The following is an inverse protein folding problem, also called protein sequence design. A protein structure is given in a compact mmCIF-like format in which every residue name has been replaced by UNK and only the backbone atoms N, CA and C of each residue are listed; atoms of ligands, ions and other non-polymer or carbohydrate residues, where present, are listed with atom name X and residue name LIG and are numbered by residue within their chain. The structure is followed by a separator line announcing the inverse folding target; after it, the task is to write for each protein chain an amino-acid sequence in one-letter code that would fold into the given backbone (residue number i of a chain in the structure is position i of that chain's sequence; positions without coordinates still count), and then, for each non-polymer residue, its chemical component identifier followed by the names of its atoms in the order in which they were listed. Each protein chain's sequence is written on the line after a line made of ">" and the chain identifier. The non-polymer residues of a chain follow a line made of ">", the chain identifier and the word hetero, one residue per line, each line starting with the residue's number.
data_IF_724108302041
#
_entry.id   IF_724108302041
#
_cell.length_a   1.000
_cell.length_b   1.000
_cell.length_c   1.000
_cell.angle_alpha   90.00
_cell.angle_beta   90.00
_cell.angle_gamma   90.00
#
_symmetry.space_group_name_H-M   'P 1'
#
loop_
_entity.id
_entity.type
_entity.pdbx_description
1 polymer ?
#
# COMPACT_ATOMS: atom_id res chain seq x y z
N UNK A 1 -14.18 -15.98 21.37
CA UNK A 1 -14.58 -14.90 20.42
C UNK A 1 -12.58 -14.49 20.11
N UNK A 2 -11.62 -14.50 21.18
CA UNK A 2 -10.03 -13.91 20.87
C UNK A 2 -9.91 -14.14 19.07
N UNK A 3 -10.46 -15.48 18.83
CA UNK A 3 -9.89 -15.85 17.28
C UNK A 3 -10.28 -15.13 16.37
N UNK A 4 -11.45 -14.48 16.16
CA UNK A 4 -11.95 -13.33 15.80
C UNK A 4 -11.17 -12.23 15.23
N UNK A 5 -10.76 -11.79 16.37
CA UNK A 5 -9.56 -10.56 16.70
C UNK A 5 -8.47 -10.60 16.02
N UNK A 6 -7.52 -11.58 16.22
CA UNK A 6 -6.53 -12.30 15.95
C UNK A 6 -6.52 -12.50 13.81
N UNK A 7 -7.68 -13.00 13.38
CA UNK A 7 -7.91 -13.17 12.10
C UNK A 7 -7.92 -11.07 11.65
N UNK A 8 -8.80 -10.39 12.23
CA UNK A 8 -8.65 -9.08 11.76
C UNK A 8 -7.56 -9.12 12.05
N UNK A 9 -6.11 -8.66 13.18
CA UNK A 9 -5.04 -8.08 12.90
C UNK A 9 -4.37 -8.60 12.06
N UNK A 10 -4.26 -9.95 11.41
CA UNK A 10 -3.72 -10.97 10.15
C UNK A 10 -4.36 -10.04 8.93
N UNK A 11 -5.66 -9.84 9.09
CA UNK A 11 -6.29 -9.03 7.40
C UNK A 11 -5.80 -7.97 7.77
N UNK A 12 -5.19 -7.33 8.59
CA UNK A 12 -5.09 -5.51 8.68
C UNK A 12 -3.40 -5.60 9.04
N UNK A 13 -2.45 -6.85 8.56
CA UNK A 13 -1.10 -6.91 9.18
C UNK A 13 -0.76 -5.85 7.55
N UNK A 14 0.39 -5.38 8.06
CA UNK A 14 1.00 -4.63 7.02
C UNK A 14 1.65 -5.05 5.67
N UNK A 15 2.26 -6.28 5.98
CA UNK A 15 2.94 -7.72 5.56
C UNK A 15 1.79 -8.04 4.61
N UNK A 16 0.55 -8.52 4.97
CA UNK A 16 -0.32 -9.34 4.33
C UNK A 16 -0.76 -8.06 2.99
N UNK A 17 -1.11 -6.71 3.47
CA UNK A 17 -1.11 -5.83 1.90
C UNK A 17 -0.20 -6.12 1.38
N UNK A 18 1.10 -5.52 1.29
CA UNK A 18 2.11 -5.21 0.95
C UNK A 18 2.46 -6.42 -0.33
N UNK A 19 1.99 -7.94 0.33
CA UNK A 19 2.13 -9.12 -0.36
C UNK A 19 0.84 -8.98 -1.33
N UNK A 20 -0.42 -8.82 -0.81
CA UNK A 20 -1.24 -8.83 -2.09
C UNK A 20 -1.40 -7.67 -2.63
N UNK A 21 -0.94 -6.46 -2.75
CA UNK A 21 -0.59 -5.18 -3.76
C UNK A 21 0.60 -5.91 -4.62
N UNK A 22 1.43 -6.55 -3.88
CA UNK A 22 2.90 -6.83 -5.01
C UNK A 22 1.97 -7.69 -6.28
N UNK A 23 1.23 -9.22 -5.70
CA UNK A 23 1.00 -9.45 -6.73
C UNK A 23 -0.04 -9.04 -7.53
N UNK A 24 -0.45 -8.27 -7.01
CA UNK A 24 -2.13 -7.41 -8.07
C UNK A 24 -1.14 -6.59 -9.18
N UNK A 25 0.01 -6.15 -8.33
CA UNK A 25 0.59 -5.36 -9.32
C UNK A 25 1.10 -6.69 -10.43
N UNK A 26 1.90 -7.20 -10.19
CA UNK A 26 2.45 -8.44 -11.00
C UNK A 26 1.67 -9.30 -11.90
N UNK A 27 0.36 -9.19 -12.13
CA UNK A 27 0.03 -10.74 -12.12
C UNK A 27 -1.88 -10.19 -12.51
N UNK A 28 -2.27 -8.49 -12.33
CA UNK A 28 -3.62 -8.79 -12.74
C UNK A 28 -3.51 -7.41 -12.83
N UNK A 29 -2.80 -5.95 -13.09
CA UNK A 29 -2.87 -4.93 -13.28
C UNK A 29 -2.04 -3.90 -12.42
N UNK A 30 -1.23 -3.77 -13.33
CA UNK A 30 0.06 -2.66 -12.39
C UNK A 30 -0.19 -1.34 -12.06
N UNK A 31 -1.34 -1.07 -12.64
CA UNK A 31 -1.69 0.44 -12.25
C UNK A 31 -2.63 0.77 -10.80
N UNK A 32 -3.67 -0.57 -11.25
CA UNK A 32 -4.39 -1.31 -9.64
C UNK A 32 -3.20 -1.30 -8.87
N UNK A 33 -2.40 -2.13 -8.64
CA UNK A 33 -1.21 -2.31 -7.69
C UNK A 33 -0.65 -1.14 -7.08
N UNK A 34 -0.47 -0.15 -8.33
CA UNK A 34 0.14 0.74 -7.79
C UNK A 34 -0.33 2.18 -6.76
N UNK A 35 -1.40 2.05 -7.61
CA UNK A 35 -2.45 2.94 -6.76
C UNK A 35 -2.96 2.25 -5.17
N UNK A 36 -3.15 1.13 -5.34
CA UNK A 36 -2.88 0.32 -3.96
C UNK A 36 -2.42 0.33 -2.86
N UNK A 37 -0.91 0.24 -3.52
CA UNK A 37 0.20 0.65 -2.77
C UNK A 37 -0.12 2.23 -1.82
N UNK A 38 -0.19 3.12 -2.97
CA UNK A 38 -0.39 4.56 -2.60
C UNK A 38 -1.11 4.56 -1.45
N UNK A 39 -2.42 4.43 -2.10
CA UNK A 39 -3.74 4.80 -1.04
C UNK A 39 -3.73 3.67 0.36
N UNK A 40 -3.33 2.58 0.61
CA UNK A 40 -3.00 1.91 1.90
C UNK A 40 -1.72 2.03 2.63
N UNK A 41 -1.03 2.71 2.18
CA UNK A 41 0.20 2.74 2.20
C UNK A 41 0.23 4.97 2.98
N UNK A 42 -0.47 5.80 2.52
CA UNK A 42 -0.65 6.54 2.97
C UNK A 42 -1.76 6.50 3.89
N UNK A 43 -2.96 5.81 3.91
CA UNK A 43 -3.75 5.86 4.80
C UNK A 43 -3.03 5.20 5.99
N UNK A 44 -2.29 3.95 6.48
CA UNK A 44 -1.55 3.69 7.52
C UNK A 44 -0.39 4.61 7.88
N UNK A 45 0.16 5.14 7.13
CA UNK A 45 0.83 6.40 7.44
C UNK A 45 0.64 7.67 8.12
N UNK A 46 -1.18 8.28 7.70
CA UNK A 46 -1.72 9.13 8.25
C UNK A 46 -2.59 8.45 9.70
N UNK A 47 -2.51 6.96 9.78
CA UNK A 47 -3.30 6.74 11.16
C UNK A 47 -2.03 6.57 12.33
N UNK A 48 -0.81 6.62 11.62
CA UNK A 48 0.13 6.54 12.72
C UNK A 48 0.21 7.79 13.14
N UNK A 49 0.24 9.19 12.08
CA UNK A 49 0.37 10.17 12.42
C UNK A 49 -0.41 11.21 13.27
N UNK A 50 -1.77 10.98 13.18
CA UNK A 50 -2.71 10.91 14.09
C UNK A 50 -2.85 10.74 15.45
N UNK A 51 -2.58 9.53 15.68
CA UNK A 51 -2.07 8.42 16.78
C UNK A 51 -1.14 9.27 17.83
N UNK A 52 0.46 9.72 16.70
CA UNK A 52 1.55 10.27 17.34
C UNK A 52 0.91 11.67 17.58
N UNK A 53 0.32 13.18 16.78
CA UNK A 53 -0.03 13.89 16.99
C UNK A 53 -1.02 13.93 18.46
N UNK A 54 -1.84 13.49 18.41
CA UNK A 54 -3.24 13.12 19.69
C UNK A 54 -3.07 12.89 20.93
N UNK A 55 -1.74 11.93 21.19
CA UNK A 55 -1.62 10.93 21.85
C UNK A 55 0.26 10.87 22.58
N UNK A 56 0.21 12.51 23.32
CA UNK A 56 1.32 12.61 23.17
C UNK A 56 1.45 11.94 25.05
N UNK A 57 0.87 10.92 25.26
CA UNK A 57 0.97 10.32 26.66
C UNK A 57 2.07 9.98 27.44
N UNK A 58 1.98 10.63 28.76
CA UNK A 58 3.40 11.01 29.47
C UNK A 58 3.52 9.61 29.85
N UNK A 59 4.75 9.01 29.85
CA UNK A 59 5.43 7.95 30.62
C UNK A 59 4.51 7.51 31.73
N UNK A 60 4.15 6.66 32.32
CA UNK A 60 2.95 5.88 33.14
C UNK A 60 1.44 6.02 32.89
N UNK A 61 0.81 6.62 31.99
CA UNK A 61 -0.51 6.57 31.67
C UNK A 61 -1.34 5.09 31.20
N UNK A 62 -2.08 4.13 32.01
CA UNK A 62 -2.38 3.32 31.15
C UNK A 62 -3.54 3.27 30.25
N UNK A 63 -4.02 4.53 29.72
CA UNK A 63 -4.51 4.77 28.43
C UNK A 63 -4.15 4.70 27.50
N UNK A 64 -4.69 4.00 26.74
CA UNK A 64 -3.98 3.80 25.11
C UNK A 64 -5.26 4.55 24.15
N UNK A 65 -4.40 5.33 23.53
CA UNK A 65 -5.35 6.03 22.59
C UNK A 65 -5.33 5.00 21.26
N UNK A 66 -6.59 4.53 21.13
CA UNK A 66 -7.26 3.48 20.73
C UNK A 66 -7.84 4.15 19.08
N UNK A 67 -8.04 5.75 18.99
CA UNK A 67 -8.37 6.41 17.83
C UNK A 67 -7.29 6.47 16.28
N UNK A 68 -7.99 6.74 15.19
CA UNK A 68 -8.77 5.97 14.52
C UNK A 68 -8.74 4.58 15.20
N UNK A 69 -9.75 3.33 14.83
CA UNK A 69 -9.77 2.12 14.64
C UNK A 69 -8.55 1.64 13.56
N UNK A 70 -7.86 1.26 13.26
CA UNK A 70 -6.57 0.98 12.46
C UNK A 70 -7.52 -0.15 11.44
N UNK A 71 -7.63 -0.94 12.04
CA UNK A 71 -8.39 -2.02 10.71
C UNK A 71 -9.24 -1.57 9.99
N UNK A 72 -10.21 -1.17 10.88
CA UNK A 72 -11.47 -0.53 9.66
C UNK A 72 -11.00 0.78 8.43
N UNK A 73 -10.03 1.13 9.23
CA UNK A 73 -9.35 2.50 8.07
C UNK A 73 -8.77 1.44 7.27
N UNK A 74 -7.95 0.74 7.37
CA UNK A 74 -7.33 0.00 6.42
C UNK A 74 -8.51 -0.51 5.55
N UNK A 75 -9.05 -1.47 5.95
CA UNK A 75 -9.87 -2.05 5.02
C UNK A 75 -11.20 -1.49 4.26
N UNK A 76 -11.52 -0.45 5.03
CA UNK A 76 -12.07 1.43 4.25
C UNK A 76 -11.52 1.52 2.78
N UNK A 77 -10.01 1.95 3.09
CA UNK A 77 -9.04 2.12 2.19
C UNK A 77 -8.86 1.11 1.24
N UNK A 78 -8.50 0.00 1.58
CA UNK A 78 -8.07 -1.38 0.63
C UNK A 78 -9.42 -1.67 -0.61
N UNK A 79 -10.60 -2.23 0.70
CA UNK A 79 -11.60 -2.19 -0.21
C UNK A 79 -12.57 -1.29 -1.08
N UNK A 80 -12.36 -0.40 -0.10
CA UNK A 80 -13.63 1.11 -0.49
C UNK A 80 -12.65 1.44 -2.05
N UNK A 81 -11.26 1.58 -2.34
CA UNK A 81 -11.00 1.55 -3.18
C UNK A 81 -10.96 0.72 -4.55
N UNK A 82 -10.83 -0.84 -4.47
CA UNK A 82 -11.41 -2.26 -5.41
C UNK A 82 -12.79 -1.91 -5.83
N UNK A 83 -13.48 -1.04 -4.89
CA UNK A 83 -14.81 -1.07 -5.29
C UNK A 83 -15.39 -0.56 -6.81
N UNK A 84 -14.83 0.65 -7.34
CA UNK A 84 -14.87 1.41 -8.47
C UNK A 84 -14.33 1.13 -9.23
N UNK A 85 -12.73 0.35 -8.88
CA UNK A 85 -11.94 -0.59 -10.31
C UNK A 85 -12.73 -1.82 -10.76
N UNK A 86 -12.94 -2.67 -9.60
CA UNK A 86 -14.03 -4.07 -10.08
C UNK A 86 -15.27 -3.91 -11.09
N UNK A 87 -16.19 -2.55 -10.43
CA UNK A 87 -17.36 -1.87 -11.19
C UNK A 87 -18.04 -3.19 -11.37
N UNK A 88 -18.49 -3.89 -10.20
CA UNK A 88 -19.58 -5.30 -10.09
C UNK A 88 -19.97 -5.28 -8.48
N UNK A 89 -21.91 -5.27 -9.19
CA UNK A 89 -22.52 -5.46 -8.02
C UNK A 89 -22.53 -6.30 -6.74
N UNK A 90 -21.90 -7.32 -7.06
CA UNK A 90 -21.38 -8.72 -6.04
C UNK A 90 -20.56 -8.28 -5.06
N UNK A 91 -19.67 -7.68 -6.23
CA UNK A 91 -17.68 -7.48 -5.41
C UNK A 91 -18.28 -6.18 -4.67
N UNK A 92 -18.57 -5.24 -5.47
CA UNK A 92 -19.66 -3.67 -4.08
C UNK A 92 -20.30 -4.48 -2.66
N UNK A 93 -21.35 -5.46 -2.87
CA UNK A 93 -22.06 -5.99 -1.86
C UNK A 93 -21.34 -6.73 -0.77
N UNK A 94 -19.98 -7.45 -1.44
CA UNK A 94 -19.08 -8.39 -0.53
C UNK A 94 -18.44 -6.98 -0.01
N UNK A 95 -17.67 -6.20 -0.62
CA UNK A 95 -16.57 -5.38 0.24
C UNK A 95 -17.51 -4.77 1.15
N UNK A 96 -18.36 -4.04 1.11
CA UNK A 96 -18.95 -3.52 1.96
C UNK A 96 -19.59 -4.08 3.50
N UNK A 97 -20.13 -5.43 2.99
CA UNK A 97 -20.45 -6.56 4.04
C UNK A 97 -19.05 -7.06 4.88
N UNK A 98 -17.88 -6.83 4.06
CA UNK A 98 -16.46 -7.02 5.00
C UNK A 98 -16.29 -6.22 5.71
N UNK A 99 -16.33 -4.92 5.16
CA UNK A 99 -15.92 -3.48 6.07
C UNK A 99 -16.74 -3.46 7.07
N UNK A 100 -18.39 -3.52 6.93
CA UNK A 100 -19.43 -3.46 8.21
C UNK A 100 -18.85 -4.72 9.00
N UNK A 101 -18.42 -6.03 8.64
CA UNK A 101 -17.94 -7.19 9.63
C UNK A 101 -16.76 -6.79 10.44
N UNK A 102 -15.83 -6.35 9.86
CA UNK A 102 -14.92 -5.80 10.59
C UNK A 102 -15.21 -4.72 11.39
N UNK A 103 -15.94 -3.82 11.25
CA UNK A 103 -16.28 -2.34 12.11
C UNK A 103 -16.79 -3.25 12.95
N UNK A 104 -18.18 -4.16 12.65
CA UNK A 104 -18.63 -4.66 14.16
C UNK A 104 -18.12 -5.84 14.88
N UNK A 105 -17.14 -6.33 14.40
CA UNK A 105 -16.43 -7.54 15.22
C UNK A 105 -15.46 -6.04 16.30
N UNK A 106 -14.87 -5.18 15.46
CA UNK A 106 -13.69 -4.26 16.34
C UNK A 106 -14.86 -3.42 17.25
N UNK A 107 -15.78 -3.24 17.20
CA UNK A 107 -17.27 -2.68 18.46
C UNK A 107 -17.00 -3.82 19.39
N UNK A 108 -17.58 -4.70 18.85
CA UNK A 108 -17.92 -6.17 19.94
C UNK A 108 -16.71 -6.21 20.88
N UNK A 109 -14.83 -6.26 20.26
CA UNK A 109 -14.37 -6.43 21.32
C UNK A 109 -13.63 -5.09 22.19
N UNK A 110 -14.57 -4.38 22.00
CA UNK A 110 -14.45 -3.20 23.43
C UNK A 110 -13.25 -2.21 23.70
N UNK A 111 -12.23 -2.44 22.54
CA UNK A 111 -10.94 -1.55 22.20
C UNK A 111 -11.45 -0.45 21.76
N UNK A 112 -12.52 0.19 20.80
CA UNK A 112 -12.72 0.95 20.05
C UNK A 112 -14.13 1.55 20.65
N UNK A 113 -14.55 2.89 20.56
CA UNK A 113 -15.84 3.41 20.40
C UNK A 113 -16.30 3.41 19.25
N UNK A 114 -17.66 3.88 18.83
CA UNK A 114 -18.01 4.04 17.85
C UNK A 114 -17.39 5.29 17.04
N UNK A 115 -17.27 5.85 17.44
CA UNK A 115 -16.77 6.95 17.14
C UNK A 115 -15.44 7.04 16.08
N UNK A 116 -14.57 5.78 16.70
CA UNK A 116 -13.38 5.54 16.53
C UNK A 116 -13.42 4.42 15.48
N UNK A 117 -14.77 4.04 15.05
CA UNK A 117 -14.89 3.16 13.43
C UNK A 117 -15.23 4.24 12.39
N UNK A 118 -16.21 5.37 12.80
CA UNK A 118 -16.90 6.16 11.97
C UNK A 118 -15.90 6.85 11.79
N UNK A 119 -14.90 7.59 12.08
CA UNK A 119 -13.77 8.55 11.71
C UNK A 119 -12.54 7.44 10.88
N UNK A 120 -12.53 6.45 11.44
CA UNK A 120 -11.92 5.03 10.87
C UNK A 120 -12.42 5.07 9.25
N UNK A 121 -13.43 5.14 9.28
CA UNK A 121 -14.12 4.97 7.43
C UNK A 121 -14.65 6.42 6.91
N UNK A 122 -14.12 7.33 7.62
CA UNK A 122 -14.28 8.80 7.11
C UNK A 122 -12.88 9.10 6.71
N UNK A 123 -12.06 9.20 7.37
CA UNK A 123 -10.57 8.73 6.77
C UNK A 123 -9.75 8.18 5.39
N UNK A 124 -10.45 6.92 5.95
CA UNK A 124 -9.73 5.83 4.78
C UNK A 124 -10.59 6.15 3.28
N UNK A 125 -11.78 6.37 3.79
CA UNK A 125 -12.86 6.98 2.47
C UNK A 125 -11.79 8.01 2.34
N UNK A 126 -11.85 8.98 2.60
CA UNK A 126 -11.33 10.97 2.26
C UNK A 126 -10.26 10.17 1.57
N UNK A 127 -9.43 9.28 1.90
CA UNK A 127 -7.91 9.11 1.66
C UNK A 127 -8.02 8.39 -0.24
N UNK A 128 -9.15 7.91 -0.48
CA UNK A 128 -9.46 7.16 -1.06
C UNK A 128 -9.99 7.76 -2.73
N UNK A 129 -11.18 9.15 -1.94
CA UNK A 129 -11.25 9.95 -2.37
C UNK A 129 -9.92 11.11 -3.27
N UNK A 130 -9.08 12.15 -1.92
CA UNK A 130 -8.19 12.08 -2.40
C UNK A 130 -7.25 11.80 -3.03
N UNK A 131 -6.55 10.59 -3.35
CA UNK A 131 -5.54 9.37 -4.44
C UNK A 131 -6.43 9.93 -5.44
N UNK A 132 -7.57 9.56 -5.77
CA UNK A 132 -8.22 9.20 -7.04
C UNK A 132 -8.45 10.62 -7.82
N UNK A 133 -8.80 11.98 -7.13
CA UNK A 133 -8.91 13.37 -7.56
C UNK A 133 -7.34 13.69 -7.61
N UNK A 134 -6.35 13.58 -6.92
CA UNK A 134 -4.86 13.48 -7.38
C UNK A 134 -4.27 12.69 -8.73
N UNK A 135 -4.82 11.62 -8.78
CA UNK A 135 -4.79 11.16 -10.10
C UNK A 135 -5.42 11.54 -11.32
N UNK A 136 -6.54 12.22 -11.25
CA UNK A 136 -7.17 12.88 -12.26
C UNK A 136 -5.89 13.99 -12.89
N UNK A 137 -6.22 14.73 -11.89
CA UNK A 137 -4.95 16.29 -12.28
C UNK A 137 -3.63 15.20 -12.54
N UNK A 138 -3.03 14.39 -11.76
CA UNK A 138 -1.52 13.97 -12.58
C UNK A 138 -1.62 13.46 -14.11
N UNK A 139 -2.64 13.17 -14.34
CA UNK A 139 -2.47 12.69 -15.40
C UNK A 139 -2.04 13.70 -17.02
N UNK A 140 -2.49 14.83 -16.09
CA UNK A 140 -2.19 16.13 -16.90
C UNK A 140 -0.66 16.89 -17.00
N UNK A 141 0.01 16.35 -15.59
CA UNK A 141 1.11 16.99 -15.45
C UNK A 141 1.78 16.28 -16.07
N UNK A 142 3.50 16.57 -16.65
CA UNK A 142 4.55 16.62 -17.06
C UNK A 142 5.24 14.99 -16.29
N UNK A 143 5.97 14.14 -16.65
CA UNK A 143 6.47 13.14 -16.35
C UNK A 143 7.96 13.63 -15.43
N UNK A 144 8.29 14.79 -15.64
CA UNK A 144 9.56 15.53 -14.56
C UNK A 144 9.20 15.40 -13.26
N UNK A 145 7.83 16.56 -13.41
CA UNK A 145 7.51 16.89 -12.40
C UNK A 145 6.58 15.63 -11.29
N UNK A 146 5.97 14.73 -11.93
CA UNK A 146 5.44 13.50 -11.44
C UNK A 146 6.72 12.49 -10.54
N UNK A 147 8.09 12.29 -11.44
CA UNK A 147 9.00 11.68 -10.48
C UNK A 147 9.50 12.94 -9.41
N UNK A 148 9.65 14.07 -9.45
CA UNK A 148 10.24 15.20 -8.56
C UNK A 148 9.03 14.97 -7.47
N UNK A 149 7.71 14.99 -7.09
CA UNK A 149 6.79 14.59 -6.78
C UNK A 149 6.72 13.12 -5.81
N UNK A 150 7.12 12.10 -6.62
CA UNK A 150 7.08 11.13 -5.83
C UNK A 150 9.11 11.05 -5.00
N UNK A 151 9.64 11.83 -5.68
CA UNK A 151 11.20 11.89 -4.11
C UNK A 151 10.75 13.05 -3.26
N UNK A 152 10.13 14.13 -3.48
CA UNK A 152 10.23 15.21 -2.38
C UNK A 152 8.87 14.88 -1.18
N UNK A 153 7.69 14.56 -1.77
CA UNK A 153 6.32 13.67 -1.01
C UNK A 153 7.09 12.89 0.10
N UNK A 154 7.16 11.79 -0.32
CA UNK A 154 7.90 11.03 0.51
C UNK A 154 9.03 11.34 1.73
N UNK A 155 9.97 11.79 1.39
CA UNK A 155 11.07 12.58 1.72
C UNK A 155 10.50 13.41 3.15
N UNK A 156 9.39 14.30 2.62
CA UNK A 156 8.65 15.13 3.63
C UNK A 156 8.31 14.64 4.51
N UNK A 157 7.38 13.34 3.79
CA UNK A 157 6.90 12.74 5.32
C UNK A 157 7.76 12.12 6.03
N UNK A 158 8.97 11.71 5.97
CA UNK A 158 9.93 11.12 6.70
C UNK A 158 9.78 12.25 7.91
N UNK A 159 10.51 13.50 7.25
CA UNK A 159 10.57 14.82 8.38
C UNK A 159 9.91 15.30 9.16
N UNK A 160 8.17 14.98 8.94
CA UNK A 160 7.47 15.51 9.50
C UNK A 160 6.79 14.15 10.34
N UNK A 161 7.19 12.43 10.36
CA UNK A 161 6.47 11.74 11.03
C UNK A 161 7.40 10.50 11.27
N UNK A 162 8.91 10.72 11.86
CA UNK A 162 10.24 9.85 11.62
C UNK A 162 9.52 8.18 11.70
N UNK A 163 8.74 8.06 12.84
CA UNK A 163 8.14 6.97 13.03
C UNK A 163 7.48 6.40 12.01
N UNK A 164 7.07 7.19 11.07
CA UNK A 164 6.18 6.82 9.63
C UNK A 164 7.07 6.53 8.96
N UNK A 165 8.18 5.75 8.97
CA UNK A 165 9.57 5.68 7.89
C UNK A 165 9.61 4.77 6.86
N UNK A 166 8.97 3.76 7.92
CA UNK A 166 8.41 2.74 6.57
C UNK A 166 7.53 2.58 5.25
N UNK A 167 6.91 3.50 5.69
CA UNK A 167 5.52 3.98 5.40
C UNK A 167 5.90 4.97 3.86
N UNK A 168 6.84 6.28 4.65
CA UNK A 168 7.50 6.95 3.67
C UNK A 168 8.30 6.34 2.60
N UNK A 169 9.04 5.14 3.54
CA UNK A 169 10.23 4.36 2.01
C UNK A 169 9.31 3.45 0.96
N UNK A 170 7.91 2.98 1.23
CA UNK A 170 7.16 2.29 0.35
C UNK A 170 6.59 3.10 -0.39
N UNK A 171 6.21 4.39 -0.03
CA UNK A 171 5.77 5.40 -1.14
C UNK A 171 6.94 5.94 -2.09
N UNK A 172 8.29 6.58 -1.61
CA UNK A 172 9.55 6.44 -2.19
C UNK A 172 9.95 5.93 -2.80
N UNK A 173 10.51 4.30 -2.53
CA UNK A 173 10.94 3.41 -3.45
C UNK A 173 9.62 2.84 -4.80
N UNK A 174 8.05 2.88 -4.42
CA UNK A 174 6.96 2.69 -5.20
C UNK A 174 7.11 3.22 -6.26
N UNK A 175 6.98 4.75 -5.96
CA UNK A 175 7.23 5.58 -6.23
C UNK A 175 8.67 6.25 -8.04
N UNK A 176 9.25 6.22 -7.06
CA UNK A 176 10.50 5.58 -7.94
C UNK A 176 10.40 4.52 -9.11
N UNK A 177 10.49 3.45 -8.34
CA UNK A 177 10.45 2.20 -9.09
C UNK A 177 8.88 2.59 -10.41
N UNK A 178 8.06 3.07 -9.83
CA UNK A 178 7.11 3.01 -10.49
C UNK A 178 7.44 4.22 -12.51
N UNK A 179 7.45 5.29 -11.52
CA UNK A 179 8.82 5.93 -13.05
C UNK A 179 9.36 5.57 -13.64
N UNK A 180 10.12 4.52 -12.99
CA UNK A 180 11.29 3.66 -14.00
C UNK A 180 10.96 2.66 -14.83
N UNK A 181 9.64 2.22 -14.40
CA UNK A 181 9.12 1.26 -14.75
C UNK A 181 8.47 1.30 -16.12
N UNK A 182 7.79 2.66 -15.93
CA UNK A 182 6.85 3.84 -17.19
C UNK A 182 8.22 4.01 -17.86
N UNK A 183 9.13 4.24 -17.75
CA UNK A 183 9.63 4.86 -18.96
C UNK A 183 10.99 3.80 -19.28
N UNK A 184 11.57 3.13 -18.93
CA UNK A 184 12.19 1.94 -19.14
C UNK A 184 11.94 0.24 -19.30
N UNK A 185 11.17 -0.28 -18.59
CA UNK A 185 10.45 -1.28 -18.71
C UNK A 185 9.24 -1.39 -19.44
N UNK A 186 8.61 -1.08 -19.58
CA UNK A 186 6.76 -0.77 -20.35
C UNK A 186 6.64 -2.26 -20.19
N UNK A 187 6.22 -2.95 -18.78
CA UNK A 187 5.92 -4.17 -18.46
C UNK A 187 4.44 -4.42 -19.31
N UNK A 188 4.28 -5.41 -19.76
CA UNK A 188 2.80 -6.17 -20.56
C UNK A 188 2.27 -7.13 -19.93
N UNK A 189 1.33 -7.36 -19.15
CA UNK A 189 1.27 -8.88 -18.44
C UNK A 189 1.13 -9.73 -18.93
N UNK A 190 1.45 -10.64 -18.68
CA UNK A 190 1.34 -12.21 -19.56
C UNK A 190 -0.51 -12.67 -19.50
N UNK A 191 -1.06 -12.93 -20.49
CA UNK A 191 -2.35 -13.81 -19.88
C UNK A 191 -2.19 -15.19 -20.22
N UNK A 192 -1.18 -15.68 -19.69
CA UNK A 192 -0.70 -17.19 -19.46
C UNK A 192 -0.93 -17.71 -17.59
N UNK A 193 -1.12 -18.03 -17.55
CA UNK A 193 -1.25 -18.72 -16.21
C UNK A 193 -0.29 -18.82 -15.46
N UNK A 194 0.52 -19.99 -16.08
CA UNK A 194 1.62 -20.48 -15.56
C UNK A 194 2.98 -19.09 -15.36
N UNK A 195 2.64 -18.24 -16.03
CA UNK A 195 3.73 -16.98 -16.15
C UNK A 195 3.71 -16.33 -15.12
N UNK A 196 1.87 -15.86 -15.05
CA UNK A 196 1.61 -15.25 -13.72
C UNK A 196 2.11 -16.02 -12.74
N UNK A 197 1.63 -17.50 -12.44
CA UNK A 197 2.07 -18.09 -11.50
C UNK A 197 3.92 -17.72 -10.96
N UNK A 198 4.60 -18.39 -12.03
CA UNK A 198 6.28 -18.04 -11.70
C UNK A 198 6.84 -16.79 -11.56
N UNK A 199 5.83 -15.51 -11.78
CA UNK A 199 5.82 -14.32 -11.67
C UNK A 199 5.75 -14.19 -10.54
N UNK A 200 4.57 -13.85 -9.90
CA UNK A 200 4.36 -14.32 -8.32
C UNK A 200 5.33 -14.81 -7.49
N UNK A 201 5.55 -16.16 -7.64
CA UNK A 201 6.52 -17.00 -6.78
C UNK A 201 7.53 -16.06 -6.68
N UNK A 202 8.76 -15.68 -8.02
CA UNK A 202 9.82 -15.26 -7.92
C UNK A 202 10.30 -13.95 -7.07
N UNK A 203 8.64 -12.92 -7.16
CA UNK A 203 8.83 -12.02 -7.20
C UNK A 203 8.74 -11.55 -5.56
N UNK A 204 7.39 -12.59 -4.73
CA UNK A 204 7.51 -13.25 -3.41
C UNK A 204 8.86 -13.68 -2.84
N UNK A 205 9.47 -14.81 -3.17
CA UNK A 205 10.85 -14.90 -2.83
C UNK A 205 11.94 -13.72 -2.82
N UNK A 206 11.80 -13.12 -3.80
CA UNK A 206 13.03 -11.43 -3.69
C UNK A 206 12.18 -10.58 -2.15
N UNK A 207 10.95 -10.73 -2.42
CA UNK A 207 10.45 -9.74 -1.23
C UNK A 207 10.74 -10.37 -0.40
N UNK A 208 10.78 -11.48 0.28
CA UNK A 208 10.93 -12.43 1.72
C UNK A 208 12.31 -12.44 1.98
N UNK A 209 13.40 -12.18 0.95
CA UNK A 209 14.84 -11.96 0.98
C UNK A 209 15.05 -10.54 1.48
N UNK A 210 14.64 -9.65 0.77
CA UNK A 210 14.51 -8.15 1.14
C UNK A 210 14.04 -7.90 2.01
N UNK A 211 13.04 -8.11 3.29
CA UNK A 211 12.54 -8.45 3.93
C UNK A 211 13.28 -8.98 4.96
N UNK A 212 13.92 -10.23 4.70
CA UNK A 212 14.95 -10.89 5.63
C UNK A 212 15.81 -10.23 6.30
N UNK A 213 16.68 -9.36 5.09
CA UNK A 213 17.74 -8.71 4.90
C UNK A 213 17.53 -7.39 6.07
N UNK A 214 16.59 -7.17 6.29
CA UNK A 214 16.14 -6.00 7.75
C UNK A 214 16.78 -6.40 9.05
N UNK A 215 17.01 -7.96 9.21
CA UNK A 215 17.69 -8.58 10.56
C UNK A 215 18.96 -8.18 10.60
N UNK A 216 19.58 -7.59 9.67
CA UNK A 216 20.98 -7.43 9.83
C UNK A 216 21.05 -6.33 9.86
N UNK A 217 19.86 -5.18 9.37
CA UNK A 217 20.56 -3.59 9.34
C UNK A 217 20.24 -3.53 10.92
N UNK A 218 21.10 -1.94 11.46
CA UNK A 218 20.23 -1.56 12.22
C UNK A 218 18.97 -0.94 12.47
N UNK A 219 18.48 -1.20 13.63
CA UNK A 219 16.79 -0.58 14.04
C UNK A 219 16.51 0.84 13.98
N UNK A 220 17.51 1.91 12.85
CA UNK A 220 17.17 2.82 13.36
C UNK A 220 16.15 3.51 11.57
N UNK A 221 15.76 4.62 12.05
CA UNK A 221 14.37 5.15 11.32
C UNK A 221 14.97 5.46 9.86
N UNK A 222 16.60 5.94 9.46
CA UNK A 222 16.97 5.84 7.98
C UNK A 222 16.98 4.03 7.25
N UNK A 223 17.44 3.12 8.55
CA UNK A 223 18.09 2.24 7.80
C UNK A 223 16.42 1.65 7.38
N UNK A 224 15.49 1.94 8.42
CA UNK A 224 13.77 1.73 7.93
C UNK A 224 13.22 1.90 6.73
N UNK A 225 13.59 3.35 6.56
CA UNK A 225 12.86 3.98 5.29
C UNK A 225 13.78 3.41 4.48
N UNK A 226 15.22 3.21 4.33
CA UNK A 226 15.43 2.44 2.98
C UNK A 226 15.41 1.13 2.21
N UNK A 227 15.13 0.60 3.74
CA UNK A 227 14.50 -0.64 3.73
C UNK A 227 13.47 -0.83 3.12
N UNK A 228 12.05 -0.21 3.15
CA UNK A 228 10.77 -0.33 3.18
C UNK A 228 11.00 0.33 1.34
N UNK A 229 12.39 1.08 1.11
CA UNK A 229 12.34 1.86 -0.39
C UNK A 229 12.51 1.06 -1.21
N UNK A 230 13.67 0.24 -0.59
CA UNK A 230 14.16 -1.17 -1.25
C UNK A 230 13.31 -1.98 -2.03
N UNK A 231 12.22 -2.36 -0.75
CA UNK A 231 10.89 -3.40 -1.16
C UNK A 231 9.99 -2.19 -1.82
N UNK A 232 9.52 -1.27 -2.22
CA UNK A 232 9.03 -0.51 -2.56
C UNK A 232 9.30 -0.63 -4.74
N UNK A 233 10.89 -0.26 -4.20
CA UNK A 233 11.42 -0.77 -6.00
C UNK A 233 11.75 -1.86 -6.26
N UNK A 234 11.19 -2.82 -5.40
CA UNK A 234 11.55 -4.41 -5.94
C UNK A 234 10.19 -4.78 -6.51
N UNK A 235 9.32 -4.25 -5.89
CA UNK A 235 7.72 -4.37 -6.22
C UNK A 235 7.56 -3.60 -7.89
N UNK A 236 7.79 -2.60 -7.95
CA UNK A 236 7.29 -1.69 -9.14
C UNK A 236 8.66 -1.61 -10.20
N UNK A 237 9.62 -1.49 -9.52
CA UNK A 237 10.93 -2.16 -10.93
C UNK A 237 11.57 -2.90 -11.17
N UNK A 238 12.59 -3.52 -10.02
CA UNK A 238 13.38 -4.94 -10.22
C UNK A 238 12.68 -6.23 -10.80
N UNK A 239 11.69 -6.49 -9.67
CA UNK A 239 10.92 -7.46 -10.32
C UNK A 239 10.24 -7.45 -12.03
N UNK A 240 9.48 -6.92 -12.02
CA UNK A 240 8.99 -6.13 -13.47
C UNK A 240 10.03 -6.33 -14.55
N UNK A 241 11.14 -6.02 -14.49
CA UNK A 241 11.92 -6.27 -15.28
C UNK A 241 12.95 -7.05 -15.40
N UNK A 242 13.25 -8.21 -14.27
CA UNK A 242 13.44 -9.56 -14.07
C UNK A 242 12.47 -9.94 -14.80
N UNK A 243 11.14 -10.14 -14.94
CA UNK A 243 10.24 -10.77 -15.62
C UNK A 243 10.33 -11.03 -17.06
N UNK A 244 10.45 -9.61 -17.32
CA UNK A 244 10.58 -9.27 -18.77
C UNK A 244 12.38 -10.38 -19.35
N UNK A 245 13.44 -9.83 -18.41
CA UNK A 245 14.88 -11.04 -19.06
C UNK A 245 14.21 -12.50 -19.06
N UNK A 246 13.50 -12.69 -18.01
CA UNK A 246 12.94 -14.27 -17.97
C UNK A 246 11.97 -14.43 -19.30
N UNK A 247 11.86 -14.01 -20.18
CA UNK A 247 10.18 -14.08 -20.86
C UNK A 247 9.22 -14.00 -20.89
N UNK A 248 9.00 -14.27 -19.37
CA UNK A 248 7.84 -14.40 -18.57
C UNK A 248 6.18 -13.52 -19.14
N UNK A 249 7.19 -12.02 -19.22
CA UNK A 249 5.97 -10.69 -19.22
C UNK A 249 7.03 -10.54 -21.14
N UNK A 250 6.37 -9.47 -21.45
CA UNK A 250 6.76 -8.50 -23.05
C UNK A 250 6.98 -7.15 -22.08
N UNK A 251 7.51 -6.55 -23.57
CA UNK A 251 7.78 -5.31 -22.79
C UNK A 251 6.80 -4.32 -24.62
N UNK A 252 6.27 -3.26 -24.11
CA UNK A 252 5.41 -2.76 -24.97
C UNK A 252 6.21 -1.80 -26.08
N UNK A 253 6.49 -2.27 -27.09
CA UNK A 253 7.08 -1.29 -27.90
C UNK A 253 6.69 -0.03 -28.24
N UNK A 254 7.31 1.14 -28.36
CA UNK A 254 7.10 2.27 -28.89
C UNK A 254 6.19 1.80 -30.03
N UNK A 255 4.71 2.52 -30.65
CA UNK A 255 3.98 2.75 -31.40
C UNK A 255 4.24 3.94 -31.64
N UNK A 256 5.62 4.15 -32.24
CA UNK A 256 5.87 5.31 -33.19
C UNK A 256 4.31 5.90 -34.37
N UNK A 257 3.17 6.04 -33.88
CA UNK A 257 2.20 6.70 -34.45
C UNK A 257 3.00 8.10 -35.49
N UNK A 258 3.03 7.63 -36.46
CA UNK A 258 3.55 8.82 -37.60
C UNK A 258 2.59 9.88 -37.71
#
# INVERSE_FOLDING_TARGET
>A
MDWAGGVIQLLGSDWLFLLVIAILYWTVDKHIGMKLLVIVTLSVYVHGLIRYTFSPLPAGSTFTFTFPAREVQAATSFLGFLIPEVSKKRFTLFSSGVIFLIAGITLVHGAHSLHDVIMAVMIGGFIVYAVYRSMDWIGSVPEPYIFSFSLVLPSSLLLLFPEGAQYAGFLLGGGIGYSFEKIKTRVSLSSHMQNKIITAVIGLAGLLIIAYAQTWLPSTTLFHFIHASLLGVWITFIHPLLSIRLGLNQQEEHSFVK
#
